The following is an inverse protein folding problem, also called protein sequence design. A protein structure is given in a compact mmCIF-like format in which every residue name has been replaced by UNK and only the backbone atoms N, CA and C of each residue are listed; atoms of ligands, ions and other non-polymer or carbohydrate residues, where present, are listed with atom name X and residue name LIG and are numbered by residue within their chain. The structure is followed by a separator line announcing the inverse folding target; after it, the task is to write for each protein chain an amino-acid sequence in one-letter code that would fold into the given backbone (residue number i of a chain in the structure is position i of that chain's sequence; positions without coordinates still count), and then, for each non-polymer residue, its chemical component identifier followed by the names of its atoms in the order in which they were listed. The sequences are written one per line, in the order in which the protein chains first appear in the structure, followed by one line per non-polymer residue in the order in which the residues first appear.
data_IF_400112527967
#
_entry.id   IF_400112527967
#
_cell.length_a   1.000
_cell.length_b   1.000
_cell.length_c   1.000
_cell.angle_alpha   90.00
_cell.angle_beta   90.00
_cell.angle_gamma   90.00
#
_symmetry.space_group_name_H-M   'P 1'
#
loop_
_entity.id
_entity.type
_entity.pdbx_description
1 polymer ?
#
# COMPACT_ATOMS: atom_id res chain seq x y z
N UNK A 1 3.14 -4.15 -11.97
CA UNK A 1 4.70 -4.99 -11.55
C UNK A 1 4.22 -6.01 -10.69
N UNK A 2 5.01 -7.09 -10.26
CA UNK A 2 4.83 -8.27 -9.96
C UNK A 2 5.27 -7.75 -7.95
N UNK A 3 5.37 -8.35 -7.23
CA UNK A 3 5.61 -8.07 -5.39
C UNK A 3 7.00 -8.14 -5.85
N UNK A 4 7.29 -9.22 -6.21
CA UNK A 4 8.87 -9.57 -6.55
C UNK A 4 10.03 -8.30 -7.30
N UNK A 5 8.99 -8.17 -8.32
CA UNK A 5 9.61 -6.77 -8.88
C UNK A 5 9.84 -5.15 -8.21
N UNK A 6 8.81 -5.49 -7.71
CA UNK A 6 8.26 -4.11 -6.55
C UNK A 6 9.17 -4.24 -5.74
N UNK A 7 9.92 -5.50 -4.98
CA UNK A 7 10.84 -5.68 -3.57
C UNK A 7 12.31 -5.34 -4.00
N UNK A 8 12.35 -5.25 -5.73
CA UNK A 8 13.64 -5.47 -6.12
C UNK A 8 13.55 -3.78 -6.55
N UNK A 9 12.89 -2.80 -6.76
CA UNK A 9 12.77 -1.40 -7.06
C UNK A 9 13.24 -0.56 -5.75
N UNK A 10 12.27 -1.38 -4.69
CA UNK A 10 12.49 -0.99 -3.22
C UNK A 10 13.94 -1.24 -2.83
N UNK A 11 14.67 -2.16 -2.90
CA UNK A 11 16.00 -2.13 -2.42
C UNK A 11 16.91 -1.89 -3.39
N UNK A 12 16.50 -1.18 -4.83
CA UNK A 12 17.54 -0.43 -5.86
C UNK A 12 17.54 0.80 -5.32
N UNK A 13 15.89 1.46 -4.99
CA UNK A 13 15.59 2.44 -4.49
C UNK A 13 16.58 2.80 -3.14
N UNK A 14 16.28 2.10 -1.72
CA UNK A 14 17.21 2.26 -0.84
C UNK A 14 18.68 2.04 -0.71
N UNK A 15 19.06 1.37 -1.42
CA UNK A 15 20.38 1.78 -1.75
C UNK A 15 21.02 3.01 -2.16
N UNK A 16 20.33 3.74 -3.57
CA UNK A 16 20.90 5.04 -3.37
C UNK A 16 20.46 5.46 -2.77
N UNK A 17 19.00 6.07 -1.83
CA UNK A 17 17.96 6.92 -1.37
C UNK A 17 19.56 6.88 0.06
N UNK A 18 20.09 6.00 1.08
CA UNK A 18 20.45 5.68 2.15
C UNK A 18 20.42 6.56 3.54
N UNK A 19 18.70 6.44 3.47
CA UNK A 19 17.88 7.55 4.74
C UNK A 19 18.03 8.90 4.64
N UNK A 20 18.58 9.45 3.15
CA UNK A 20 18.75 10.84 3.29
C UNK A 20 17.28 11.70 2.95
N UNK A 21 15.78 10.64 2.92
CA UNK A 21 14.66 11.25 3.18
C UNK A 21 13.76 10.15 3.14
N UNK A 22 12.53 10.27 3.94
CA UNK A 22 11.47 9.07 4.05
C UNK A 22 11.10 7.97 2.88
N UNK A 23 10.82 7.05 2.97
CA UNK A 23 10.00 6.80 1.50
C UNK A 23 9.00 6.14 2.31
N UNK A 24 7.91 5.90 1.17
CA UNK A 24 6.74 5.47 1.18
C UNK A 24 6.42 4.47 0.33
N UNK A 25 6.04 2.94 0.26
CA UNK A 25 5.68 1.97 -0.51
C UNK A 25 4.22 2.45 -0.79
N UNK A 26 3.44 1.75 -2.39
CA UNK A 26 2.71 1.58 -2.57
C UNK A 26 2.04 0.21 -2.40
N UNK A 27 1.25 -0.33 -1.44
CA UNK A 27 0.90 -1.41 -1.09
C UNK A 27 -0.45 -1.74 -1.22
N UNK A 28 -1.58 -0.63 -1.45
CA UNK A 28 -2.96 -1.18 -2.68
C UNK A 28 -3.35 -1.26 -3.74
N UNK A 29 -4.46 -2.52 -3.80
CA UNK A 29 -4.87 -2.97 -5.01
C UNK A 29 -5.94 -2.89 -4.89
N UNK A 30 -7.53 -3.22 -5.81
CA UNK A 30 -8.57 -3.66 -5.58
C UNK A 30 -9.01 -4.50 -4.93
N UNK A 31 -7.85 -5.46 -4.60
CA UNK A 31 -8.27 -6.48 -3.27
C UNK A 31 -7.73 -6.59 -2.30
N UNK A 32 -8.17 -6.70 -1.19
CA UNK A 32 -8.02 -6.83 0.31
C UNK A 32 -6.96 -7.83 0.46
N UNK A 33 -7.25 -8.87 0.26
CA UNK A 33 -6.18 -10.00 0.56
C UNK A 33 -4.88 -10.03 0.30
N UNK A 34 -5.06 -9.43 -1.27
CA UNK A 34 -3.37 -9.23 -1.85
C UNK A 34 -2.86 -8.38 -1.02
N UNK A 35 -3.53 -6.94 -0.61
CA UNK A 35 -2.87 -5.43 -0.12
C UNK A 35 -2.58 -5.91 1.31
N UNK A 36 -3.95 -6.98 1.69
CA UNK A 36 -3.47 -7.21 3.18
C UNK A 36 -1.59 -8.23 3.21
N UNK A 37 -1.52 -9.46 1.83
CA UNK A 37 -0.39 -9.64 2.13
C UNK A 37 1.13 -9.07 1.69
N UNK A 38 0.73 -7.90 0.74
CA UNK A 38 1.70 -7.41 0.67
C UNK A 38 1.89 -6.37 1.30
N UNK A 39 1.21 -5.74 2.23
CA UNK A 39 1.47 -4.82 3.31
C UNK A 39 2.68 -5.12 4.25
N UNK A 40 2.47 -6.67 4.50
CA UNK A 40 2.65 -7.69 5.88
C UNK A 40 5.00 -7.83 5.14
N UNK A 41 4.58 -8.08 3.90
CA UNK A 41 5.72 -8.54 2.82
C UNK A 41 6.33 -7.06 3.06
N UNK A 42 6.07 -5.49 3.06
CA UNK A 42 6.56 -4.93 2.87
C UNK A 42 7.26 -4.09 4.33
N UNK A 43 6.34 -4.40 5.07
CA UNK A 43 6.64 -4.36 6.86
C UNK A 43 7.64 -5.04 7.20
N UNK A 44 7.69 -6.39 6.80
CA UNK A 44 8.85 -7.27 6.84
C UNK A 44 10.21 -7.11 6.29
N UNK A 45 10.07 -5.91 5.24
CA UNK A 45 11.20 -5.80 4.37
C UNK A 45 12.12 -4.09 4.94
N UNK A 46 11.17 -3.66 4.92
CA UNK A 46 11.76 -2.44 6.18
C UNK A 46 11.67 -1.17 5.26
N UNK A 47 12.42 -0.30 6.18
CA UNK A 47 12.98 1.35 5.55
C UNK A 47 11.86 1.99 4.65
N UNK A 48 10.55 1.87 5.08
CA UNK A 48 9.51 2.99 4.95
C UNK A 48 8.92 3.78 6.03
N UNK A 49 8.67 4.27 5.53
CA UNK A 49 7.76 5.31 6.92
C UNK A 49 6.40 5.22 7.11
N UNK A 50 5.83 4.67 5.86
CA UNK A 50 4.35 4.25 5.72
C UNK A 50 4.06 3.73 3.82
N UNK A 51 2.57 3.12 4.37
CA UNK A 51 2.26 2.18 2.88
C UNK A 51 1.22 3.28 2.38
N UNK A 52 1.40 3.44 0.88
CA UNK A 52 0.11 3.81 0.54
C UNK A 52 -0.80 3.11 -0.32
N UNK A 53 -1.98 3.10 0.30
CA UNK A 53 -3.01 2.65 0.09
C UNK A 53 -4.61 3.12 -1.31
N UNK A 54 -4.19 2.45 -2.42
CA UNK A 54 -5.62 3.12 -3.63
C UNK A 54 -6.28 2.82 -2.75
N UNK A 55 -7.47 3.51 -3.09
CA UNK A 55 -8.86 3.23 -3.55
C UNK A 55 -9.05 2.30 -4.21
N UNK A 56 -9.60 1.15 -3.48
CA UNK A 56 -10.29 0.01 -4.78
C UNK A 56 -10.69 0.51 -5.72
N UNK A 57 -9.89 0.33 -6.96
CA UNK A 57 -10.42 0.56 -8.27
C UNK A 57 -11.20 -0.11 -9.11
N UNK A 58 -11.84 -0.36 -10.57
CA UNK A 58 -13.06 -0.99 -10.96
C UNK A 58 -14.01 -1.64 -10.03
N UNK A 59 -14.24 -2.43 -9.29
CA UNK A 59 -15.12 -3.08 -8.34
C UNK A 59 -16.01 -2.23 -7.38
N UNK A 60 -15.88 -0.78 -7.07
CA UNK A 60 -16.68 0.76 -6.99
C UNK A 60 -17.39 0.18 -5.55
N UNK A 61 -16.28 -0.49 -4.59
CA UNK A 61 -16.75 -0.70 -3.00
C UNK A 61 -18.23 0.68 -2.95
N UNK A 62 -18.58 -0.10 -1.70
CA UNK A 62 -19.47 1.04 -0.74
C UNK A 62 -18.81 1.64 -0.07
N UNK A 63 -19.29 2.80 0.41
CA UNK A 63 -18.22 3.41 1.91
C UNK A 63 -17.90 2.66 3.24
N UNK A 64 -18.85 1.43 3.23
CA UNK A 64 -18.48 0.37 4.80
C UNK A 64 -17.38 -0.43 4.01
N UNK A 65 -17.12 -0.85 2.57
CA UNK A 65 -16.52 -1.80 1.96
C UNK A 65 -15.47 -0.89 2.12
N UNK A 66 -15.16 0.09 1.56
CA UNK A 66 -13.85 1.30 1.66
C UNK A 66 -13.30 1.18 3.47
N UNK A 67 -14.18 1.28 4.10
CA UNK A 67 -14.04 1.74 5.79
C UNK A 67 -13.07 -0.12 6.43
N UNK A 68 -13.85 -0.88 5.92
CA UNK A 68 -13.31 -2.55 5.70
C UNK A 68 -11.87 -2.61 5.17
N UNK A 69 -11.70 -2.27 4.15
CA UNK A 69 -10.67 -2.33 3.35
C UNK A 69 -9.81 -1.70 4.04
N UNK A 70 -9.42 -1.06 4.35
CA UNK A 70 -8.69 0.25 5.30
C UNK A 70 -8.02 -0.19 6.40
N UNK A 71 -9.06 -0.79 6.73
CA UNK A 71 -9.43 -1.03 8.42
C UNK A 71 -8.05 -2.48 8.43
N UNK A 72 -8.15 -2.99 7.46
CA UNK A 72 -7.76 -5.04 7.35
C UNK A 72 -6.98 -4.77 7.03
N UNK A 73 -6.52 -3.48 6.15
CA UNK A 73 -4.70 -2.94 5.88
C UNK A 73 -3.82 -2.91 6.81
N UNK A 74 -4.53 -1.88 7.55
CA UNK A 74 -3.92 -1.11 8.77
C UNK A 74 -3.60 -2.09 9.73
N UNK A 75 -4.62 -3.17 10.21
CA UNK A 75 -4.36 -3.88 11.11
C UNK A 75 -3.40 -5.38 10.76
N UNK A 76 -2.97 -5.41 9.32
CA UNK A 76 -2.26 -6.48 8.77
C UNK A 76 -0.63 -5.71 9.44
N UNK A 77 0.00 -5.39 9.78
CA UNK A 77 1.24 -4.79 10.24
C UNK A 77 1.51 -3.64 10.47
N UNK A 78 2.05 -3.38 11.70
CA UNK A 78 3.13 -1.94 12.03
C UNK A 78 3.49 -1.21 10.97
N UNK A 79 3.20 -1.18 9.90
CA UNK A 79 3.20 0.28 9.27
C UNK A 79 2.30 0.88 8.57
N UNK A 80 2.40 2.46 8.88
CA UNK A 80 1.19 3.13 8.95
C UNK A 80 0.58 3.23 7.92
N UNK A 81 -0.54 3.56 7.51
CA UNK A 81 -1.15 3.35 5.99
C UNK A 81 -1.32 4.90 5.77
N UNK A 82 -1.32 5.59 4.75
CA UNK A 82 -1.79 6.71 3.81
C UNK A 82 -2.91 6.27 2.95
N UNK A 83 -4.11 6.58 3.18
CA UNK A 83 -4.95 6.44 2.35
C UNK A 83 -4.93 7.28 0.81
N UNK A 84 -4.67 6.61 -0.45
CA UNK A 84 -4.76 7.60 -1.45
C UNK A 84 -6.24 7.72 -2.20
N UNK A 85 -6.82 8.73 -1.77
CA UNK A 85 -8.26 8.97 -2.10
C UNK A 85 -8.36 9.89 -3.42
N UNK A 86 -8.96 9.16 -4.38
CA UNK A 86 -8.46 9.33 -6.36
C UNK A 86 -8.99 9.05 -6.79
N UNK A 87 -11.08 10.12 -6.68
CA UNK A 87 -12.31 9.45 -7.15
C UNK A 87 -11.95 9.89 -9.00
N UNK A 88 -11.60 10.08 -9.24
CA UNK A 88 -10.70 10.42 -10.87
C UNK A 88 -10.60 9.50 -11.63
N UNK A 89 -9.62 8.50 -10.77
CA UNK A 89 -9.38 6.98 -11.30
C UNK A 89 -10.02 6.52 -10.63
N UNK A 90 -10.38 6.12 -9.70
CA UNK A 90 -11.09 5.04 -8.80
C UNK A 90 -12.98 4.82 -9.06
N UNK A 91 -13.18 5.85 -9.19
CA UNK A 91 -14.67 6.14 -9.77
C UNK A 91 -15.09 6.27 -7.92
N UNK A 92 -14.60 5.79 -7.23
CA UNK A 92 -15.38 5.36 -5.72
C UNK A 92 -14.69 6.26 -4.88
N UNK A 93 -15.00 7.02 -3.22
CA UNK A 93 -14.18 7.97 -2.78
C UNK A 93 -14.33 8.22 -1.07
#
# INVERSE_FOLDING_TARGET
LTHEEELELFAAVQKIVKGRVPLIAGIGTNDTRDSVEFVREVDKFGGFAAGLAVTPYYNKPTQEGLYQHYKAIAEASNLPVIVYNVPSRTVAG
#
